data_IF_062665873619
#
_entry.id   IF_062665873619
#
_cell.length_a   1.000
_cell.length_b   1.000
_cell.length_c   1.000
_cell.angle_alpha   90.00
_cell.angle_beta   90.00
_cell.angle_gamma   90.00
#
_symmetry.space_group_name_H-M   'P 1'
#
loop_
_entity.id
_entity.type
_entity.pdbx_description
1 polymer ?
#
# COMPACT_ATOMS: atom_id res chain seq x y z
N UNK A 1 -39.24 -1.61 -31.14
CA UNK A 1 -38.09 -1.38 -30.07
C UNK A 1 -37.96 -2.85 -29.82
N UNK A 2 -36.89 -3.16 -30.40
CA UNK A 2 -36.16 -5.08 -30.24
C UNK A 2 -34.80 -4.58 -29.55
N UNK A 3 -34.37 -5.10 -28.61
CA UNK A 3 -33.60 -4.48 -27.25
C UNK A 3 -32.34 -5.64 -28.03
N UNK A 4 -31.22 -5.31 -28.39
CA UNK A 4 -30.16 -6.20 -28.80
C UNK A 4 -29.57 -7.19 -27.62
N UNK A 5 -29.20 -8.31 -28.21
CA UNK A 5 -28.78 -8.90 -27.04
C UNK A 5 -26.83 -8.95 -26.45
N UNK A 6 -26.78 -7.87 -26.21
CA UNK A 6 -25.20 -8.11 -26.15
C UNK A 6 -24.47 -8.55 -25.10
N UNK A 7 -23.57 -9.71 -25.49
CA UNK A 7 -23.06 -10.85 -24.68
C UNK A 7 -21.78 -10.13 -24.11
N UNK A 8 -21.73 -10.27 -22.30
CA UNK A 8 -20.96 -9.74 -21.63
C UNK A 8 -19.68 -10.35 -20.90
N UNK A 9 -18.75 -10.37 -21.80
CA UNK A 9 -17.25 -10.49 -21.55
C UNK A 9 -16.69 -10.10 -20.59
N UNK A 10 -16.00 -10.32 -19.55
CA UNK A 10 -15.32 -10.01 -18.42
C UNK A 10 -13.84 -10.44 -18.58
N UNK A 11 -12.36 -9.58 -18.66
CA UNK A 11 -10.93 -9.66 -19.18
C UNK A 11 -10.33 -9.66 -17.83
N UNK A 12 -9.35 -10.35 -17.75
CA UNK A 12 -8.78 -10.60 -16.68
C UNK A 12 -8.20 -9.40 -15.73
N UNK A 13 -7.99 -8.21 -16.45
CA UNK A 13 -7.69 -7.07 -15.68
C UNK A 13 -9.11 -6.07 -15.37
N UNK A 14 -9.96 -6.79 -15.42
CA UNK A 14 -11.54 -6.08 -14.55
C UNK A 14 -12.22 -5.35 -15.91
N UNK A 15 -11.36 -4.78 -17.08
CA UNK A 15 -12.37 -4.10 -17.68
C UNK A 15 -13.76 -4.56 -18.49
N UNK A 16 -14.68 -3.73 -18.66
CA UNK A 16 -15.82 -4.23 -19.68
C UNK A 16 -15.37 -3.80 -21.04
N UNK A 17 -15.64 -4.95 -21.62
CA UNK A 17 -15.57 -4.72 -23.28
C UNK A 17 -16.70 -4.85 -23.62
N UNK A 18 -17.62 -3.89 -24.44
CA UNK A 18 -19.12 -4.67 -25.27
C UNK A 18 -18.09 -4.44 -26.67
N UNK A 19 -18.46 -5.56 -26.90
CA UNK A 19 -17.79 -6.12 -28.78
C UNK A 19 -19.39 -5.69 -29.20
N UNK A 20 -19.70 -4.81 -30.17
CA UNK A 20 -21.05 -4.78 -30.88
C UNK A 20 -20.11 -5.65 -32.06
N UNK A 21 -21.45 -6.84 -32.17
CA UNK A 21 -21.59 -8.42 -32.91
C UNK A 21 -21.43 -7.72 -34.52
N UNK A 22 -20.43 -7.81 -35.33
CA UNK A 22 -19.78 -7.96 -36.54
C UNK A 22 -21.25 -8.52 -37.62
N UNK A 23 -22.00 -9.62 -37.05
CA UNK A 23 -22.86 -10.21 -37.11
C UNK A 23 -24.00 -9.28 -37.53
N UNK A 24 -24.44 -8.34 -36.38
CA UNK A 24 -25.57 -7.58 -36.55
C UNK A 24 -25.68 -6.74 -38.01
N UNK A 25 -24.75 -5.99 -38.08
CA UNK A 25 -24.49 -5.29 -38.81
C UNK A 25 -24.12 -6.09 -40.62
N UNK A 26 -23.82 -6.91 -40.96
CA UNK A 26 -24.48 -7.80 -42.07
C UNK A 26 -25.37 -8.38 -42.38
N UNK A 27 -26.16 -8.62 -41.34
CA UNK A 27 -27.60 -8.76 -41.29
C UNK A 27 -28.50 -7.84 -41.98
N UNK A 28 -28.46 -6.83 -41.14
CA UNK A 28 -29.39 -5.63 -41.49
C UNK A 28 -28.61 -4.79 -43.29
N UNK A 29 -27.86 -5.01 -43.24
CA UNK A 29 -27.31 -4.75 -44.79
C UNK A 29 -27.61 -5.56 -45.74
N UNK A 30 -27.90 -6.77 -45.47
CA UNK A 30 -28.52 -8.41 -46.23
C UNK A 30 -30.02 -7.85 -46.51
N UNK A 31 -30.59 -7.50 -45.58
CA UNK A 31 -32.16 -7.26 -45.35
C UNK A 31 -32.29 -6.21 -45.82
N UNK A 32 -31.61 -4.85 -46.39
CA UNK A 32 -32.03 -3.71 -46.80
C UNK A 32 -31.79 -3.87 -48.19
N UNK A 33 -30.75 -4.61 -48.86
CA UNK A 33 -30.62 -5.52 -50.24
C UNK A 33 -31.73 -6.22 -50.98
N UNK A 34 -32.22 -6.94 -50.26
CA UNK A 34 -33.53 -7.99 -50.46
C UNK A 34 -34.75 -7.33 -50.22
N UNK A 35 -34.85 -6.04 -49.17
CA UNK A 35 -35.67 -4.70 -49.47
C UNK A 35 -35.69 -4.30 -51.39
N UNK A 36 -34.82 -3.72 -51.36
CA UNK A 36 -34.21 -3.03 -52.32
C UNK A 36 -34.63 -4.02 -54.03
N UNK A 37 -34.21 -5.27 -53.64
CA UNK A 37 -34.90 -6.26 -54.84
C UNK A 37 -36.13 -6.90 -54.98
N UNK A 38 -36.79 -6.63 -54.09
CA UNK A 38 -38.07 -7.20 -54.11
C UNK A 38 -39.15 -5.86 -54.51
N UNK A 39 -38.68 -4.50 -54.10
CA UNK A 39 -39.03 -3.34 -54.67
C UNK A 39 -38.92 -3.13 -56.08
N UNK A 40 -38.03 -3.85 -56.47
CA UNK A 40 -37.52 -3.83 -57.88
C UNK A 40 -38.66 -4.53 -58.74
N UNK A 41 -39.14 -5.77 -58.37
CA UNK A 41 -39.84 -7.58 -58.61
C UNK A 41 -40.81 -6.47 -58.95
N UNK A 42 -41.45 -5.76 -58.21
CA UNK A 42 -43.03 -5.24 -57.55
C UNK A 42 -43.44 -4.48 -59.03
N UNK A 43 -42.15 -3.73 -59.06
CA UNK A 43 -42.43 -2.23 -59.79
C UNK A 43 -42.57 -3.12 -61.41
N UNK A 44 -41.64 -4.20 -61.74
CA UNK A 44 -41.47 -5.33 -62.70
C UNK A 44 -43.04 -5.94 -63.36
N UNK A 45 -44.14 -6.02 -62.28
CA UNK A 45 -44.69 -6.91 -62.46
C UNK A 45 -46.40 -5.78 -62.75
N UNK A 46 -45.84 -4.68 -62.51
CA UNK A 46 -47.35 -3.47 -62.51
C UNK A 46 -46.98 -3.38 -63.97
N UNK A 47 -48.71 -3.72 -63.94
CA UNK A 47 -48.58 -3.92 -65.69
C UNK A 47 -49.41 -2.50 -66.05
N UNK A 48 -49.57 -1.54 -65.08
CA UNK A 48 -50.36 -0.27 -65.09
C UNK A 48 -49.74 0.94 -64.93
N UNK A 49 -48.10 0.52 -65.32
CA UNK A 49 -47.25 1.83 -65.22
C UNK A 49 -47.23 2.57 -66.94
N UNK A 50 -46.99 3.49 -66.82
CA UNK A 50 -46.30 4.07 -68.57
C UNK A 50 -45.05 3.62 -68.42
N UNK A 51 -44.37 3.04 -69.43
CA UNK A 51 -43.21 2.89 -69.59
C UNK A 51 -42.06 3.15 -69.30
N UNK A 52 -42.36 4.94 -69.32
CA UNK A 52 -41.14 5.54 -69.50
C UNK A 52 -41.18 6.18 -67.80
N UNK A 53 -42.18 6.20 -67.10
CA UNK A 53 -41.66 6.05 -65.38
C UNK A 53 -41.29 4.84 -65.38
N UNK A 54 -41.68 3.79 -65.50
CA UNK A 54 -40.80 2.61 -65.12
C UNK A 54 -39.23 2.39 -65.25
N UNK A 55 -38.92 2.69 -66.01
CA UNK A 55 -37.67 3.23 -66.46
C UNK A 55 -36.83 3.65 -65.96
N UNK A 56 -37.34 5.43 -65.32
CA UNK A 56 -36.67 6.08 -64.58
C UNK A 56 -36.87 5.43 -63.37
N UNK A 57 -37.98 4.92 -62.54
CA UNK A 57 -37.76 3.86 -61.26
C UNK A 57 -36.40 3.36 -61.36
N UNK A 58 -36.64 2.40 -62.05
CA UNK A 58 -35.47 1.23 -62.22
C UNK A 58 -34.06 1.64 -62.19
N UNK A 59 -34.04 2.80 -63.16
CA UNK A 59 -32.73 3.94 -62.97
C UNK A 59 -32.78 4.47 -61.63
N UNK A 60 -33.21 4.71 -60.94
CA UNK A 60 -32.97 5.36 -59.41
C UNK A 60 -32.35 4.13 -58.57
N UNK A 61 -33.76 3.10 -58.29
CA UNK A 61 -33.00 1.73 -57.64
C UNK A 61 -31.63 1.50 -58.17
N UNK A 62 -31.37 1.52 -59.69
CA UNK A 62 -30.04 0.83 -59.75
C UNK A 62 -28.88 1.89 -59.19
N UNK A 63 -29.01 3.19 -59.15
CA UNK A 63 -27.95 4.00 -59.05
C UNK A 63 -28.07 3.80 -57.25
N UNK A 64 -29.10 3.57 -56.53
CA UNK A 64 -28.98 3.08 -55.01
C UNK A 64 -28.26 2.11 -54.60
N UNK A 65 -28.52 1.03 -55.36
CA UNK A 65 -27.96 -0.09 -55.35
C UNK A 65 -26.42 0.15 -55.84
N UNK A 66 -25.72 0.60 -56.52
CA UNK A 66 -24.59 1.18 -57.19
C UNK A 66 -24.21 1.74 -55.65
N UNK A 67 -24.96 3.04 -55.15
CA UNK A 67 -24.44 3.28 -53.84
C UNK A 67 -24.26 2.81 -53.02
N UNK A 68 -24.82 1.78 -52.53
CA UNK A 68 -24.95 0.53 -51.60
C UNK A 68 -23.80 -0.12 -51.71
N UNK A 69 -23.21 -0.32 -53.14
CA UNK A 69 -21.64 -1.31 -53.12
C UNK A 69 -20.90 -0.55 -52.65
N UNK A 70 -20.54 0.79 -52.99
CA UNK A 70 -19.78 1.63 -52.89
C UNK A 70 -19.61 1.80 -51.16
N UNK A 71 -20.19 2.31 -50.22
CA UNK A 71 -20.64 1.88 -49.04
C UNK A 71 -20.27 0.69 -48.62
N UNK A 72 -20.45 -0.14 -48.69
CA UNK A 72 -19.83 -1.40 -48.58
C UNK A 72 -18.65 -1.97 -48.55
N UNK A 73 -18.19 -1.38 -49.79
CA UNK A 73 -16.76 -1.32 -50.52
C UNK A 73 -15.63 -0.75 -49.37
N UNK A 74 -16.07 0.46 -49.32
CA UNK A 74 -15.68 1.49 -48.19
C UNK A 74 -15.45 0.94 -46.98
N UNK A 75 -16.84 0.17 -46.52
CA UNK A 75 -16.69 -0.42 -45.25
C UNK A 75 -15.71 -1.33 -44.55
N UNK A 76 -15.59 -2.37 -46.25
CA UNK A 76 -14.72 -3.98 -46.13
C UNK A 76 -13.39 -2.86 -45.48
N UNK A 77 -13.12 -1.95 -46.36
CA UNK A 77 -11.71 -1.29 -46.89
C UNK A 77 -11.27 -1.02 -45.38
N UNK A 78 -12.19 0.37 -44.23
CA UNK A 78 -12.04 0.53 -43.14
C UNK A 78 -11.91 -1.07 -42.10
N UNK A 79 -12.65 -1.90 -42.51
CA UNK A 79 -13.10 -2.92 -41.15
C UNK A 79 -11.37 -3.83 -41.41
N UNK A 80 -11.04 -4.64 -42.66
CA UNK A 80 -9.53 -4.72 -42.95
C UNK A 80 -8.25 -3.44 -42.28
N UNK A 81 -8.20 -2.28 -42.75
CA UNK A 81 -7.60 -1.61 -42.52
C UNK A 81 -6.98 -1.25 -40.40
N UNK A 82 -8.79 -1.85 -39.81
CA UNK A 82 -9.25 -2.02 -38.39
C UNK A 82 -8.19 -3.16 -37.72
N UNK A 83 -8.97 -4.15 -38.34
CA UNK A 83 -8.13 -5.12 -38.24
C UNK A 83 -6.54 -5.43 -38.21
N UNK A 84 -6.27 -4.88 -39.46
CA UNK A 84 -4.45 -4.41 -39.31
C UNK A 84 -4.23 -3.73 -38.58
N UNK A 85 -4.59 -2.60 -38.04
CA UNK A 85 -4.13 -1.94 -36.91
C UNK A 85 -4.48 -2.88 -35.78
N UNK A 86 -5.55 -3.73 -35.29
CA UNK A 86 -5.78 -4.31 -34.49
C UNK A 86 -4.51 -5.24 -33.85
N UNK A 87 -3.95 -6.07 -35.20
CA UNK A 87 -2.97 -7.17 -35.51
C UNK A 87 -1.69 -6.32 -34.32
N UNK A 88 -1.51 -5.24 -35.33
CA UNK A 88 0.27 -4.43 -35.18
C UNK A 88 -0.16 -4.08 -33.58
N UNK A 89 -1.49 -4.02 -32.53
CA UNK A 89 -1.28 -3.71 -31.60
C UNK A 89 -1.41 -4.90 -30.41
N UNK A 90 -1.77 -5.96 -31.17
CA UNK A 90 -2.01 -6.86 -30.34
C UNK A 90 -0.36 -7.85 -30.15
N UNK A 91 0.06 -7.56 -31.49
CA UNK A 91 2.01 -8.20 -31.67
C UNK A 91 2.71 -7.22 -30.31
N UNK A 92 2.44 -6.09 -29.87
CA UNK A 92 2.92 -5.59 -29.02
C UNK A 92 2.99 -6.51 -27.63
N UNK A 93 2.06 -6.90 -26.94
CA UNK A 93 1.62 -7.59 -26.17
C UNK A 93 2.28 -8.85 -25.62
N UNK A 94 2.97 -9.72 -26.89
CA UNK A 94 3.97 -10.45 -26.79
C UNK A 94 5.31 -9.94 -26.68
N UNK A 95 5.69 -9.11 -26.77
CA UNK A 95 7.32 -8.33 -26.67
C UNK A 95 7.56 -8.64 -25.26
N UNK A 96 7.09 -8.14 -23.92
CA UNK A 96 7.15 -8.12 -22.43
C UNK A 96 7.06 -9.26 -21.88
N UNK A 97 6.09 -10.55 -22.57
CA UNK A 97 6.50 -11.55 -21.91
C UNK A 97 7.73 -12.84 -22.51
N UNK A 98 8.31 -12.48 -23.64
CA UNK A 98 9.67 -12.87 -24.69
C UNK A 98 10.58 -12.40 -23.59
N UNK A 99 10.76 -10.48 -23.31
CA UNK A 99 11.41 -10.38 -22.74
C UNK A 99 11.41 -10.97 -21.10
N UNK A 100 10.82 -10.97 -20.74
CA UNK A 100 10.25 -11.46 -18.93
C UNK A 100 11.14 -12.98 -19.12
N UNK A 101 10.73 -14.06 -20.32
CA UNK A 101 11.13 -15.07 -20.03
C UNK A 101 13.00 -14.80 -20.60
N UNK A 102 13.24 -14.21 -21.72
CA UNK A 102 14.52 -14.12 -21.82
C UNK A 102 15.60 -13.62 -20.60
N UNK A 103 14.96 -12.83 -19.70
CA UNK A 103 15.24 -12.18 -18.47
C UNK A 103 15.56 -13.31 -17.47
N UNK A 104 14.53 -14.06 -17.51
CA UNK A 104 14.54 -15.39 -16.25
C UNK A 104 15.49 -16.22 -16.78
N UNK A 105 15.54 -16.72 -18.01
CA UNK A 105 16.34 -17.38 -18.26
C UNK A 105 18.13 -16.88 -18.17
N UNK A 106 18.07 -15.61 -18.33
CA UNK A 106 19.46 -14.63 -18.37
C UNK A 106 19.73 -15.25 -16.46
N UNK A 107 18.53 -14.97 -15.76
CA UNK A 107 19.21 -14.65 -14.26
C UNK A 107 19.36 -16.41 -13.88
N UNK A 108 18.71 -17.59 -14.59
CA UNK A 108 19.02 -18.71 -14.24
C UNK A 108 20.53 -19.38 -15.04
N UNK A 109 20.52 -18.60 -15.74
CA UNK A 109 22.26 -18.92 -16.41
C UNK A 109 23.18 -18.13 -15.36
N UNK A 110 23.36 -17.20 -14.95
CA UNK A 110 23.76 -16.59 -13.73
C UNK A 110 23.58 -16.96 -12.62
N UNK A 111 23.05 -18.00 -12.11
CA UNK A 111 22.83 -18.13 -11.03
C UNK A 111 23.48 -19.92 -11.44
N UNK A 112 23.21 -20.73 -11.80
CA UNK A 112 23.88 -21.48 -12.44
C UNK A 112 25.67 -21.36 -12.41
N UNK A 113 26.10 -20.37 -13.69
CA UNK A 113 27.45 -19.72 -13.51
C UNK A 113 27.75 -19.09 -11.94
N UNK A 114 27.56 -18.66 -11.60
CA UNK A 114 27.89 -18.46 -10.17
C UNK A 114 28.03 -19.40 -9.21
N UNK A 115 26.93 -20.44 -9.25
CA UNK A 115 27.02 -21.44 -8.70
C UNK A 115 28.48 -22.82 -9.22
N UNK A 116 28.91 -22.81 -10.11
CA UNK A 116 30.23 -23.40 -10.81
C UNK A 116 30.90 -22.69 -10.75
N UNK A 117 31.02 -21.54 -10.71
CA UNK A 117 32.43 -20.38 -10.06
C UNK A 117 32.73 -20.51 -8.47
N UNK A 118 31.81 -21.23 -7.75
CA UNK A 118 32.11 -21.24 -6.39
C UNK A 118 32.05 -22.45 -6.39
N UNK A 119 31.95 -23.69 -7.06
CA UNK A 119 32.31 -25.05 -7.11
C UNK A 119 33.48 -25.18 -7.20
N UNK A 120 33.79 -24.36 -8.53
CA UNK A 120 35.33 -24.13 -8.73
C UNK A 120 36.34 -23.58 -8.05
N UNK A 121 36.03 -22.68 -7.45
CA UNK A 121 36.72 -22.37 -6.50
C UNK A 121 36.89 -23.17 -5.25
N UNK A 122 36.31 -23.87 -4.88
CA UNK A 122 36.28 -24.96 -3.97
C UNK A 122 37.48 -26.02 -3.97
N UNK A 123 37.26 -26.53 -5.56
CA UNK A 123 37.72 -27.86 -6.23
C UNK A 123 39.41 -27.26 -6.11
N UNK A 124 39.48 -25.78 -6.66
CA UNK A 124 40.66 -25.35 -6.53
C UNK A 124 41.41 -24.98 -5.08
N UNK A 125 40.68 -24.43 -4.28
CA UNK A 125 41.08 -24.80 -3.03
C UNK A 125 41.75 -26.49 -2.27
N UNK A 126 40.79 -27.05 -2.74
CA UNK A 126 41.07 -28.44 -2.34
C UNK A 126 42.64 -29.02 -3.03
N UNK A 127 42.42 -29.02 -3.78
CA UNK A 127 43.21 -29.10 -4.82
C UNK A 127 45.15 -28.66 -5.18
N UNK A 128 45.01 -27.56 -4.37
CA UNK A 128 45.78 -26.72 -3.81
C UNK A 128 46.40 -27.06 -1.97
N UNK A 129 45.19 -27.33 -1.21
CA UNK A 129 45.56 -28.23 -0.20
C UNK A 129 46.39 -29.49 -0.31
N UNK A 130 45.78 -30.64 -1.11
CA UNK A 130 46.06 -31.72 -1.73
C UNK A 130 47.46 -31.75 -2.38
N UNK A 131 47.41 -30.88 -3.04
CA UNK A 131 48.88 -30.48 -3.96
C UNK A 131 50.17 -30.44 -3.04
N UNK A 132 49.57 -29.11 -1.84
CA UNK A 132 50.33 -29.17 -0.66
C UNK A 132 50.43 -30.74 0.34
N UNK A 133 49.79 -31.51 0.29
CA UNK A 133 50.07 -32.64 1.13
C UNK A 133 50.51 -33.55 0.32
N UNK A 134 50.18 -33.61 -0.73
CA UNK A 134 51.07 -34.71 -1.05
C UNK A 134 52.73 -34.19 -1.56
N UNK A 135 53.07 -33.52 -1.81
CA UNK A 135 54.23 -32.79 -1.66
C UNK A 135 54.68 -33.07 -0.52
N UNK A 136 54.25 -32.75 0.71
CA UNK A 136 54.38 -33.42 2.22
C UNK A 136 54.70 -34.50 2.06
N UNK A 137 53.59 -35.50 1.33
CA UNK A 137 53.87 -37.41 1.72
C UNK A 137 55.05 -37.86 0.82
N UNK A 138 55.12 -36.94 0.02
CA UNK A 138 56.12 -37.77 -0.63
C UNK A 138 57.81 -37.32 -0.36
N UNK A 139 58.38 -37.05 0.76
CA UNK A 139 59.20 -36.55 1.78
C UNK A 139 60.53 -37.25 2.25
N UNK A 140 60.66 -38.57 1.35
CA UNK A 140 61.67 -39.39 1.52
C UNK A 140 63.15 -38.75 1.34
N UNK A 141 63.41 -38.02 1.97
CA UNK A 141 64.76 -37.15 1.63
C UNK A 141 65.90 -38.51 1.67
N UNK A 142 66.22 -38.46 0.32
CA UNK A 142 67.22 -39.28 0.13
C UNK A 142 68.47 -38.90 0.80
N UNK A 143 68.99 -37.65 1.13
CA UNK A 143 70.27 -36.83 1.23
C UNK A 143 70.01 -35.69 2.32
N UNK A 144 70.58 -35.18 3.25
CA UNK A 144 70.56 -34.31 3.86
C UNK A 144 70.88 -32.78 3.45
N UNK A 145 71.85 -32.48 1.92
CA UNK A 145 71.70 -31.42 1.51
C UNK A 145 70.13 -31.52 0.98
N UNK A 146 69.21 -31.89 0.26
CA UNK A 146 68.15 -31.81 -0.19
C UNK A 146 67.40 -31.74 0.72
N UNK A 147 67.28 -32.01 2.05
CA UNK A 147 66.38 -31.23 3.40
C UNK A 147 66.67 -30.27 3.44
N UNK A 148 67.56 -29.57 3.80
CA UNK A 148 68.20 -28.46 3.87
C UNK A 148 67.59 -27.22 2.66
N UNK A 149 67.76 -28.13 1.66
CA UNK A 149 67.39 -27.00 0.62
C UNK A 149 65.92 -26.90 0.16
N UNK A 150 65.38 -28.31 0.75
CA UNK A 150 64.27 -28.19 0.36
C UNK A 150 63.11 -27.24 1.98
N UNK A 151 63.84 -27.52 3.15
CA UNK A 151 63.61 -26.91 4.76
C UNK A 151 63.80 -25.19 3.88
N UNK A 152 64.85 -25.20 3.08
CA UNK A 152 64.85 -23.26 2.99
C UNK A 152 64.07 -22.97 2.05
N UNK A 153 63.45 -23.50 0.76
CA UNK A 153 62.26 -23.15 0.10
C UNK A 153 61.16 -23.04 0.91
N UNK A 154 60.72 -23.83 1.85
CA UNK A 154 59.48 -23.83 2.75
C UNK A 154 59.44 -22.73 3.46
N UNK A 155 60.67 -22.10 4.32
CA UNK A 155 61.15 -21.36 4.93
C UNK A 155 60.86 -19.61 3.93
N UNK A 156 61.18 -19.85 3.30
CA UNK A 156 61.45 -18.60 1.65
C UNK A 156 59.68 -18.33 1.78
N UNK A 157 58.79 -19.17 1.09
CA UNK A 157 57.34 -19.43 1.10
C UNK A 157 56.48 -18.91 2.39
N UNK A 158 56.79 -19.29 3.41
CA UNK A 158 56.46 -19.07 4.42
C UNK A 158 56.86 -17.93 4.78
N UNK A 159 58.03 -17.17 4.87
CA UNK A 159 58.75 -15.67 5.03
C UNK A 159 57.96 -14.95 3.83
N UNK A 160 57.20 -15.31 2.93
CA UNK A 160 56.79 -14.70 1.71
C UNK A 160 55.21 -14.00 2.27
N UNK A 161 54.61 -15.51 2.87
CA UNK A 161 53.28 -15.56 3.30
C UNK A 161 53.55 -14.53 4.37
N UNK A 162 53.54 -14.30 5.46
CA UNK A 162 54.40 -13.24 6.22
C UNK A 162 54.36 -12.26 6.11
N UNK A 163 55.34 -12.42 5.17
CA UNK A 163 55.28 -10.18 4.80
C UNK A 163 54.11 -10.09 4.00
N UNK A 164 52.99 -10.79 3.01
CA UNK A 164 52.07 -10.21 2.57
C UNK A 164 50.93 -9.80 3.72
N UNK A 165 50.79 -11.08 4.29
CA UNK A 165 49.89 -10.97 6.03
C UNK A 165 50.04 -9.44 6.36
N UNK A 166 51.62 -9.06 6.42
CA UNK A 166 52.21 -8.02 7.51
C UNK A 166 51.71 -6.80 6.83
N UNK A 167 51.52 -6.74 5.32
CA UNK A 167 51.08 -5.76 4.42
C UNK A 167 49.72 -5.84 4.51
N UNK A 168 49.22 -6.73 4.57
CA UNK A 168 47.52 -6.69 4.24
C UNK A 168 47.23 -6.24 5.66
N UNK A 169 47.59 -6.41 7.13
CA UNK A 169 47.60 -5.63 7.97
C UNK A 169 47.33 -4.43 8.13
N UNK A 170 48.87 -3.96 7.53
CA UNK A 170 48.61 -2.76 7.72
C UNK A 170 48.30 -2.04 6.71
N UNK A 171 47.55 -2.27 5.35
CA UNK A 171 46.55 -1.60 4.59
C UNK A 171 45.17 -1.41 5.02
N UNK A 172 44.92 -2.95 6.01
CA UNK A 172 43.26 -2.74 6.78
C UNK A 172 43.39 -1.44 7.63
N UNK A 173 44.48 -1.56 8.04
CA UNK A 173 44.75 -0.74 9.59
C UNK A 173 44.39 0.58 9.40
N UNK A 174 45.19 1.26 7.87
CA UNK A 174 45.01 2.08 7.54
C UNK A 174 43.85 2.62 6.73
N UNK A 175 43.16 2.07 6.50
CA UNK A 175 41.73 2.12 5.34
C UNK A 175 40.32 2.20 6.80
N UNK A 176 40.32 1.40 7.88
CA UNK A 176 40.22 1.08 8.91
C UNK A 176 40.03 2.60 9.88
N UNK A 177 41.32 3.15 10.12
CA UNK A 177 41.97 4.54 10.23
C UNK A 177 41.58 6.26 9.51
N UNK A 178 40.92 5.85 8.79
CA UNK A 178 40.56 6.40 7.52
C UNK A 178 38.86 6.39 7.32
N UNK A 179 38.29 5.49 7.59
CA UNK A 179 37.21 5.46 7.44
C UNK A 179 36.46 5.96 9.45
N UNK A 180 37.71 5.80 9.99
CA UNK A 180 37.28 6.18 11.47
C UNK A 180 36.99 7.72 11.54
N UNK A 181 38.45 7.96 10.88
CA UNK A 181 38.27 9.93 10.70
C UNK A 181 37.37 10.17 10.06
N UNK A 182 36.54 9.91 8.88
CA UNK A 182 35.52 10.13 8.44
C UNK A 182 34.26 9.94 9.00
N UNK A 183 34.05 9.25 9.53
CA UNK A 183 33.17 8.95 10.73
C UNK A 183 33.38 10.30 11.92
N UNK A 184 34.21 10.09 12.33
CA UNK A 184 34.55 11.02 13.81
C UNK A 184 34.06 12.98 12.83
N UNK A 185 34.64 12.91 11.80
CA UNK A 185 33.86 13.92 10.97
C UNK A 185 32.78 14.12 10.51
N UNK A 186 31.65 13.31 10.37
CA UNK A 186 30.39 13.21 9.77
C UNK A 186 29.73 13.51 11.78
N UNK A 187 29.94 13.08 12.74
CA UNK A 187 30.09 13.06 13.75
C UNK A 187 30.00 14.38 14.61
N UNK A 188 31.29 14.70 13.83
CA UNK A 188 31.20 16.50 14.26
C UNK A 188 30.05 17.22 13.52
N UNK A 189 30.57 17.12 12.46
CA UNK A 189 29.29 18.02 11.40
C UNK A 189 28.24 17.91 11.63
N UNK A 190 27.54 16.69 11.88
CA UNK A 190 26.04 16.66 12.71
C UNK A 190 25.67 16.98 14.22
N UNK A 191 27.22 17.17 14.93
CA UNK A 191 27.02 18.05 16.40
C UNK A 191 26.93 19.76 15.92
N UNK A 192 27.62 19.89 15.05
CA UNK A 192 27.37 21.42 14.45
C UNK A 192 26.21 21.82 14.57
N UNK A 193 25.60 20.83 13.72
CA UNK A 193 24.11 21.25 13.05
C UNK A 193 23.07 21.26 14.24
N UNK A 194 23.52 20.57 15.02
CA UNK A 194 22.38 20.06 16.00
C UNK A 194 22.60 21.24 16.99
N UNK A 195 23.72 21.46 17.21
CA UNK A 195 24.07 22.65 18.65
C UNK A 195 23.59 23.88 17.59
N UNK A 196 23.72 24.15 15.89
CA UNK A 196 23.04 25.13 15.34
C UNK A 196 21.60 25.84 15.63
N UNK A 197 20.99 23.82 15.60
CA UNK A 197 19.36 24.15 15.81
C UNK A 197 18.58 24.50 17.05
N UNK A 198 19.71 23.77 18.14
CA UNK A 198 19.05 24.27 19.71
C UNK A 198 19.46 25.48 19.85
N UNK A 199 20.99 26.24 19.39
CA UNK A 199 20.79 28.07 19.68
C UNK A 199 19.92 28.64 18.83
N UNK A 200 19.35 28.27 17.68
CA UNK A 200 18.20 28.84 17.06
C UNK A 200 17.52 28.47 17.65
N UNK A 201 16.37 27.49 17.82
CA UNK A 201 15.49 27.42 19.19
C UNK A 201 15.27 28.36 20.47
N UNK A 202 16.75 28.32 21.19
CA UNK A 202 16.86 28.82 22.33
C UNK A 202 16.79 30.60 22.00
N UNK A 203 16.89 31.07 20.96
CA UNK A 203 16.86 32.52 20.75
C UNK A 203 15.95 32.59 19.89
N UNK A 204 15.40 31.97 18.97
CA UNK A 204 14.43 32.49 18.37
C UNK A 204 12.99 31.94 18.62
N UNK A 205 12.90 31.06 19.59
CA UNK A 205 11.55 29.98 20.05
C UNK A 205 11.32 30.42 21.32
N UNK A 206 10.10 31.17 21.52
CA UNK A 206 9.08 31.52 22.94
C UNK A 206 9.77 29.63 23.44
N UNK A 207 10.05 30.13 24.73
CA UNK A 207 10.36 28.27 25.90
C UNK A 207 8.69 27.92 25.52
N UNK A 208 7.94 28.50 25.70
CA UNK A 208 6.54 28.26 26.28
C UNK A 208 6.10 27.36 25.48
N UNK A 209 6.16 27.62 23.78
CA UNK A 209 5.85 26.97 22.40
C UNK A 209 7.21 25.73 22.02
N UNK A 210 8.27 25.52 22.26
CA UNK A 210 9.23 24.79 22.39
C UNK A 210 8.48 23.88 23.50
N UNK A 211 7.70 23.77 24.50
CA UNK A 211 7.51 23.01 25.69
C UNK A 211 6.23 22.19 25.30
N UNK A 212 5.45 23.11 24.47
CA UNK A 212 4.12 22.48 23.82
C UNK A 212 4.37 21.40 22.77
N UNK A 213 5.51 21.99 22.00
CA UNK A 213 5.80 20.65 20.75
C UNK A 213 6.42 19.81 21.29
N UNK A 214 7.39 20.08 22.42
CA UNK A 214 8.54 18.61 22.73
C UNK A 214 6.61 18.10 23.49
N UNK A 215 5.61 18.40 24.23
CA UNK A 215 4.60 17.26 24.83
C UNK A 215 4.05 16.57 23.83
N UNK A 216 3.66 17.15 22.21
CA UNK A 216 3.14 16.42 21.46
C UNK A 216 4.46 15.63 20.24
N UNK A 217 5.28 16.07 19.92
CA UNK A 217 6.11 15.19 19.68
C UNK A 217 6.23 13.49 20.17
N UNK A 218 5.52 12.97 18.80
CA UNK A 218 6.19 11.41 19.00
C UNK A 218 6.93 10.76 18.01
N UNK A 219 7.78 10.08 18.56
CA UNK A 219 8.55 9.18 16.93
C UNK A 219 7.96 8.02 16.84
N UNK A 220 7.54 7.72 15.45
CA UNK A 220 6.88 6.82 15.14
C UNK A 220 8.07 6.00 14.08
N UNK A 221 8.36 4.93 14.94
CA UNK A 221 9.27 3.59 14.58
C UNK A 221 9.58 2.67 13.39
N UNK A 222 7.36 3.04 12.98
CA UNK A 222 7.36 2.08 11.55
C UNK A 222 7.87 2.86 10.44
N UNK A 223 7.91 4.10 10.30
CA UNK A 223 8.26 5.10 9.11
C UNK A 223 9.53 6.30 9.32
N UNK A 224 10.04 5.91 10.87
CA UNK A 224 11.44 6.79 10.85
C UNK A 224 11.67 7.66 10.92
N UNK A 225 10.55 8.64 11.13
CA UNK A 225 9.87 9.82 11.61
C UNK A 225 9.56 10.34 12.61
N UNK A 226 9.66 11.58 13.15
CA UNK A 226 9.18 12.49 14.24
C UNK A 226 7.53 12.99 13.63
N UNK A 227 6.59 12.51 14.63
CA UNK A 227 5.19 13.02 14.06
C UNK A 227 4.75 14.05 15.68
N UNK A 228 3.55 14.99 14.92
CA UNK A 228 3.18 15.77 15.90
C UNK A 228 1.78 14.91 16.22
N UNK A 229 0.82 14.86 17.56
CA UNK A 229 -0.30 14.59 17.68
C UNK A 229 -1.03 15.37 17.45
N UNK A 230 -1.89 15.60 16.43
CA UNK A 230 -2.72 16.45 15.95
C UNK A 230 -3.75 17.04 17.25
N UNK A 231 -3.96 18.35 17.03
CA UNK A 231 -4.31 19.55 17.98
C UNK A 231 -6.09 19.13 17.61
N UNK A 232 -6.55 17.88 17.97
CA UNK A 232 -7.65 17.78 17.49
C UNK A 232 -8.97 18.36 18.95
N UNK A 233 -9.44 18.48 18.63
CA UNK A 233 -10.54 18.88 19.54
C UNK A 233 -10.69 17.80 20.77
N UNK A 234 -10.35 16.65 20.30
CA UNK A 234 -10.50 15.22 20.98
C UNK A 234 -8.86 14.96 21.67
N UNK A 235 -7.67 15.30 21.83
CA UNK A 235 -6.50 15.41 22.53
C UNK A 235 -6.21 16.35 23.57
N UNK A 236 -7.27 17.29 23.55
CA UNK A 236 -7.30 18.13 24.83
C UNK A 236 -8.26 17.58 25.73
N UNK A 237 -8.38 16.25 25.89
CA UNK A 237 -8.80 15.30 26.99
C UNK A 237 -7.81 14.80 28.16
N UNK A 238 -6.89 15.87 28.40
CA UNK A 238 -6.53 16.00 29.92
C UNK A 238 -7.97 16.99 30.67
N UNK A 239 -8.75 16.10 31.04
CA UNK A 239 -10.15 15.83 31.74
C UNK A 239 -10.79 17.29 32.07
N UNK A 240 -10.00 18.34 32.28
CA UNK A 240 -10.01 19.55 32.50
C UNK A 240 -10.81 20.54 31.73
N UNK A 241 -10.87 20.85 30.64
CA UNK A 241 -11.15 21.55 29.66
C UNK A 241 -11.70 21.49 28.76
N UNK A 242 -12.48 19.99 28.62
CA UNK A 242 -13.32 20.04 27.58
C UNK A 242 -15.08 20.57 28.86
N UNK A 243 -14.56 21.35 29.68
CA UNK A 243 -15.92 22.31 29.66
C UNK A 243 -15.59 23.08 28.89
N UNK A 244 -15.53 23.40 27.60
CA UNK A 244 -16.59 24.29 26.98
C UNK A 244 -17.67 24.28 27.66
N UNK A 245 -17.29 25.11 28.68
CA UNK A 245 -18.88 25.07 29.26
C UNK A 245 -19.78 25.64 28.31
N UNK A 246 -20.94 24.21 28.59
CA UNK A 246 -22.55 24.56 27.91
C UNK A 246 -23.05 25.53 28.69
N UNK A 247 -23.47 26.56 27.83
CA UNK A 247 -23.07 28.41 28.36
C UNK A 247 -24.96 27.67 29.07
N UNK A 248 -24.98 28.22 30.41
CA UNK A 248 -25.89 27.68 31.50
C UNK A 248 -27.37 28.21 30.46
N UNK A 249 -27.77 26.91 30.51
CA UNK A 249 -29.20 27.15 29.72
C UNK A 249 -30.71 27.61 31.09
N UNK A 250 -31.05 28.47 30.36
CA UNK A 250 -32.48 29.81 31.28
C UNK A 250 -33.36 28.53 32.14
N UNK A 251 -33.75 28.71 33.24
CA UNK A 251 -34.76 27.86 33.55
C UNK A 251 -36.15 27.75 32.81
N UNK A 252 -36.15 28.40 31.28
CA UNK A 252 -36.61 27.96 30.49
C UNK A 252 -36.13 27.45 29.65
N UNK A 253 -35.15 26.67 29.23
CA UNK A 253 -34.30 26.53 28.64
C UNK A 253 -33.85 26.83 26.97
N UNK A 254 -33.95 27.83 27.32
CA UNK A 254 -33.62 29.11 26.50
C UNK A 254 -32.03 29.34 26.60
N UNK A 255 -31.42 29.32 25.42
CA UNK A 255 -29.93 30.02 25.84
C UNK A 255 -29.28 31.25 26.36
N UNK A 256 -30.31 32.07 26.72
CA UNK A 256 -29.73 33.09 27.36
C UNK A 256 -31.26 33.11 28.37
N UNK A 257 -30.59 34.14 29.92
CA UNK A 257 -31.72 34.19 30.38
C UNK A 257 -32.96 35.34 30.07
N UNK A 258 -34.26 35.20 29.96
CA UNK A 258 -35.28 36.27 29.54
C UNK A 258 -36.18 36.65 30.90
N UNK A 259 -36.58 38.20 30.59
CA UNK A 259 -37.79 38.60 31.14
C UNK A 259 -38.74 38.43 31.15
N UNK A 260 -40.29 38.28 32.03
CA UNK A 260 -41.20 37.54 31.74
C UNK A 260 -41.50 38.70 30.60
N UNK A 261 -41.57 40.20 30.21
CA UNK A 261 -41.90 40.92 29.63
C UNK A 261 -41.07 40.73 28.05
N UNK A 262 -40.12 40.20 28.35
CA UNK A 262 -39.36 39.92 26.98
C UNK A 262 -39.84 38.57 26.48
N UNK A 263 -40.47 37.59 27.30
CA UNK A 263 -40.94 36.47 26.79
C UNK A 263 -42.45 36.49 26.14
N UNK A 264 -43.26 37.07 26.98
CA UNK A 264 -44.49 37.49 26.23
C UNK A 264 -44.26 38.53 24.85
N UNK A 265 -43.17 39.44 24.74
CA UNK A 265 -42.98 40.01 23.86
C UNK A 265 -42.23 39.32 22.52
N UNK A 266 -41.87 38.21 22.80
CA UNK A 266 -41.01 37.00 21.72
C UNK A 266 -42.50 36.95 20.66
N UNK A 267 -43.58 36.57 21.18
CA UNK A 267 -44.58 36.71 20.26
C UNK A 267 -44.92 37.10 19.57
N UNK A 268 -44.63 38.29 19.30
CA UNK A 268 -44.86 39.08 18.13
C UNK A 268 -43.74 39.37 17.13
N UNK A 269 -42.52 38.33 17.42
CA UNK A 269 -41.57 37.91 16.78
C UNK A 269 -40.52 39.24 16.32
N UNK A 270 -40.25 40.14 17.07
CA UNK A 270 -39.44 41.64 17.01
C UNK A 270 -38.39 40.18 17.02
N UNK A 271 -37.00 40.78 16.50
CA UNK A 271 -36.12 39.92 16.63
C UNK A 271 -35.09 40.73 18.17
N UNK A 272 -35.44 41.72 18.66
CA UNK A 272 -34.87 42.23 19.68
C UNK A 272 -35.14 41.36 21.06
N UNK A 273 -36.36 40.68 20.91
CA UNK A 273 -36.53 39.66 22.22
C UNK A 273 -36.75 38.20 21.73
N UNK A 274 -36.42 37.88 21.26
CA UNK A 274 -36.37 36.23 20.47
C UNK A 274 -35.23 35.83 21.63
N UNK A 275 -35.48 34.50 22.07
CA UNK A 275 -34.55 33.57 22.66
C UNK A 275 -33.59 33.38 22.04
N UNK A 276 -33.42 32.84 20.20
CA UNK A 276 -32.56 32.46 19.71
C UNK A 276 -31.68 32.98 19.16
N UNK A 277 -30.63 32.73 18.69
CA UNK A 277 -30.12 33.36 17.63
C UNK A 277 -30.11 33.02 16.10
N UNK A 278 -31.76 33.10 15.85
CA UNK A 278 -32.54 32.58 14.22
C UNK A 278 -32.98 34.18 14.05
N UNK A 279 -32.58 34.10 12.74
CA UNK A 279 -33.22 35.37 11.92
C UNK A 279 -34.74 35.12 11.16
N UNK A 280 -36.00 34.87 11.84
CA UNK A 280 -36.82 34.87 10.94
C UNK A 280 -37.19 35.54 9.57
N UNK A 281 -37.28 35.73 8.42
CA UNK A 281 -36.98 36.12 7.48
C UNK A 281 -38.15 35.65 6.76
N UNK A 282 -39.38 36.63 6.59
CA UNK A 282 -40.36 36.04 5.90
C UNK A 282 -39.70 35.55 4.58
N UNK A 283 -39.24 34.38 3.64
CA UNK A 283 -39.23 33.46 2.12
C UNK A 283 -40.21 34.45 1.58
N UNK A 284 -39.74 35.51 0.52
CA UNK A 284 -41.01 36.41 -0.65
C UNK A 284 -40.75 34.99 -1.44
N UNK A 285 -41.10 34.18 -1.52
CA UNK A 285 -41.98 33.04 -2.51
C UNK A 285 -42.20 33.65 -3.52
N UNK A 286 -41.36 32.89 -4.80
CA UNK A 286 -41.39 33.72 -6.20
C UNK A 286 -43.14 33.32 -6.79
N UNK A 287 -43.86 34.26 -7.74
CA UNK A 287 -45.00 33.69 -8.00
C UNK A 287 -44.95 33.08 -8.86
N UNK A 288 -46.13 31.71 -8.13
CA UNK A 288 -45.78 30.66 -9.10
C UNK A 288 -46.35 30.35 -10.28
N UNK A 289 -45.03 29.31 -10.96
CA UNK A 289 -44.89 29.79 -12.74
C UNK A 289 -44.82 28.87 -13.08
N UNK A 290 -45.65 27.36 -12.11
CA UNK A 290 -45.47 26.09 -12.35
C UNK A 290 -46.83 25.35 -12.64
N UNK A 291 -47.97 25.02 -13.68
CA UNK A 291 -49.37 25.07 -13.87
C UNK A 291 -49.29 23.14 -12.95
N UNK A 292 -50.43 23.15 -12.27
CA UNK A 292 -50.75 21.80 -11.62
C UNK A 292 -50.15 20.45 -12.17
N UNK A 293 -49.28 19.54 -12.46
CA UNK A 293 -49.15 18.73 -12.69
C UNK A 293 -50.63 17.50 -12.39
N UNK A 294 -51.13 17.08 -13.50
CA UNK A 294 -52.15 16.21 -13.60
C UNK A 294 -51.18 15.09 -13.61
N UNK A 295 -51.49 14.21 -13.07
CA UNK A 295 -51.04 12.78 -12.68
C UNK A 295 -51.44 12.35 -14.46
N UNK A 296 -50.80 11.31 -15.20
CA UNK A 296 -51.77 9.85 -15.93
C UNK A 296 -52.91 9.09 -14.94
N UNK A 297 -53.96 9.02 -14.89
CA UNK A 297 -54.62 7.62 -14.31
C UNK A 297 -54.15 6.48 -14.50
N UNK A 298 -53.16 6.13 -13.72
CA UNK A 298 -52.67 4.96 -13.67
C UNK A 298 -54.06 3.66 -13.38
N UNK A 299 -53.38 2.68 -14.05
CA UNK A 299 -54.48 1.85 -14.11
C UNK A 299 -53.97 0.47 -12.70
N UNK A 300 -55.30 0.68 -12.08
CA UNK A 300 -55.47 -0.03 -10.68
C UNK A 300 -54.57 -0.86 -10.21
N UNK A 301 -54.13 -1.80 -11.28
CA UNK A 301 -53.26 -2.94 -10.92
C UNK A 301 -51.90 -2.57 -10.31
N UNK A 302 -51.58 -1.58 -11.14
CA UNK A 302 -49.74 -0.55 -11.29
C UNK A 302 -49.96 -0.49 -9.50
N UNK A 303 -50.85 0.84 -9.30
CA UNK A 303 -50.79 1.51 -8.02
C UNK A 303 -50.56 0.54 -6.83
N UNK A 304 -51.44 -0.92 -6.63
CA UNK A 304 -51.12 -1.89 -5.85
C UNK A 304 -50.30 -2.31 -6.30
N UNK A 305 -49.27 -2.82 -7.05
CA UNK A 305 -48.12 -3.29 -7.59
C UNK A 305 -46.86 -2.16 -6.91
N UNK A 306 -47.60 -0.92 -6.49
CA UNK A 306 -46.21 -0.02 -6.25
C UNK A 306 -46.20 0.06 -4.45
N UNK A 307 -47.61 0.21 -4.17
CA UNK A 307 -48.20 0.30 -3.05
C UNK A 307 -47.43 -0.94 -1.88
N UNK A 308 -47.22 -1.98 -2.84
CA UNK A 308 -47.07 -3.35 -1.85
C UNK A 308 -45.34 -2.94 -1.74
N UNK A 309 -44.68 -2.38 -2.76
CA UNK A 309 -43.32 -2.84 -3.46
C UNK A 309 -42.52 -1.46 -2.25
N UNK A 310 -43.55 -0.27 -1.53
CA UNK A 310 -43.38 0.81 -0.56
C UNK A 310 -43.75 0.23 0.80
N UNK A 311 -43.88 -0.73 1.18
CA UNK A 311 -44.00 -1.25 2.63
C UNK A 311 -42.67 -1.48 2.83
N UNK A 312 -42.16 -0.95 3.79
CA UNK A 312 -40.98 -1.36 4.34
C UNK A 312 -40.92 -2.00 5.73
N UNK A 313 -40.43 -3.31 5.49
CA UNK A 313 -40.52 -4.36 6.72
C UNK A 313 -39.67 -4.25 7.43
N UNK A 314 -40.32 -4.31 8.92
CA UNK A 314 -39.80 -3.58 10.01
C UNK A 314 -38.13 -3.92 10.51
N UNK A 315 -37.35 -3.07 10.40
CA UNK A 315 -36.18 -3.36 10.89
C UNK A 315 -35.37 -4.01 12.24
N UNK A 316 -35.32 -5.21 13.02
CA UNK A 316 -34.82 -5.96 13.90
C UNK A 316 -33.74 -5.12 14.16
N UNK A 317 -33.98 -4.40 15.61
CA UNK A 317 -32.73 -3.54 15.91
C UNK A 317 -32.07 -4.75 16.96
N UNK A 318 -30.43 -5.38 16.64
CA UNK A 318 -30.14 -6.45 17.03
C UNK A 318 -29.09 -6.19 18.38
N UNK A 319 -28.82 -5.68 19.52
CA UNK A 319 -28.12 -5.12 20.59
C UNK A 319 -26.65 -5.64 20.92
N UNK A 320 -25.84 -5.34 20.30
CA UNK A 320 -24.14 -5.54 20.33
C UNK A 320 -23.76 -5.23 22.06
N UNK A 321 -24.62 -4.69 22.97
CA UNK A 321 -23.69 -4.17 23.87
C UNK A 321 -22.96 -5.67 24.88
N UNK A 322 -23.86 -6.57 24.39
CA UNK A 322 -23.34 -7.92 25.41
C UNK A 322 -22.07 -8.43 25.01
N UNK A 323 -21.31 -8.21 23.41
CA UNK A 323 -20.30 -9.02 23.23
C UNK A 323 -19.37 -7.78 23.43
N UNK A 324 -19.30 -6.75 23.59
CA UNK A 324 -18.25 -5.18 23.87
C UNK A 324 -17.89 -5.40 25.61
N UNK A 325 -18.58 -5.90 26.43
CA UNK A 325 -18.34 -6.14 27.95
C UNK A 325 -17.65 -7.78 28.36
N UNK A 326 -17.87 -8.39 27.27
CA UNK A 326 -16.84 -9.62 27.45
C UNK A 326 -15.46 -9.63 26.99
N UNK A 327 -15.29 -8.80 25.62
CA UNK A 327 -14.25 -8.32 25.09
C UNK A 327 -13.25 -7.57 26.31
N UNK A 328 -13.95 -6.64 26.63
CA UNK A 328 -13.18 -5.64 27.76
C UNK A 328 -13.04 -6.53 29.24
N UNK A 329 -13.71 -7.58 29.06
CA UNK A 329 -12.99 -8.49 30.50
C UNK A 329 -11.77 -9.19 30.05
N UNK A 330 -11.83 -10.10 29.07
CA UNK A 330 -10.91 -11.00 28.62
C UNK A 330 -9.27 -9.92 28.33
N UNK A 331 -9.38 -8.30 27.95
CA UNK A 331 -8.07 -7.74 28.10
C UNK A 331 -7.75 -7.33 29.18
N UNK A 332 -8.82 -7.10 30.12
CA UNK A 332 -8.12 -6.98 31.74
C UNK A 332 -7.78 -8.56 32.34
N UNK A 333 -8.14 -9.31 32.40
CA UNK A 333 -7.92 -10.92 32.53
C UNK A 333 -5.93 -11.07 31.73
N UNK A 334 -5.72 -10.52 30.88
CA UNK A 334 -4.55 -10.47 29.92
C UNK A 334 -3.46 -9.91 30.84
N UNK A 335 -4.14 -8.49 30.68
CA UNK A 335 -3.06 -7.94 31.22
C UNK A 335 -2.65 -8.12 32.66
N UNK A 336 -3.53 -8.47 33.39
CA UNK A 336 -3.18 -9.16 34.84
C UNK A 336 -2.26 -10.59 35.29
N UNK A 337 -2.59 -11.08 34.32
CA UNK A 337 -2.15 -11.80 33.86
C UNK A 337 -0.26 -11.68 33.65
N UNK A 338 -0.42 -11.06 32.79
CA UNK A 338 0.78 -10.08 32.03
C UNK A 338 1.77 -9.76 33.33
N UNK A 339 1.28 -8.91 34.06
CA UNK A 339 1.66 -8.26 34.97
C UNK A 339 2.50 -8.96 36.25
N UNK A 340 1.50 -9.99 36.50
CA UNK A 340 1.76 -11.38 37.68
C UNK A 340 3.16 -12.02 37.01
N UNK A 341 2.92 -12.71 35.82
CA UNK A 341 4.62 -13.19 34.91
C UNK A 341 5.59 -12.03 35.39
N UNK A 342 5.83 -10.83 35.08
CA UNK A 342 6.98 -9.65 34.74
C UNK A 342 6.92 -9.68 36.66
N UNK A 343 6.36 -9.44 37.37
CA UNK A 343 6.49 -9.70 38.88
C UNK A 343 7.09 -10.86 39.36
N UNK A 344 6.91 -12.30 38.76
CA UNK A 344 7.48 -13.42 39.24
C UNK A 344 8.85 -13.58 38.76
N UNK A 345 9.39 -13.31 37.31
CA UNK A 345 10.03 -12.85 36.64
C UNK A 345 11.24 -12.11 37.38
N UNK A 346 10.83 -10.57 37.60
CA UNK A 346 11.83 -9.98 38.44
C UNK A 346 12.07 -10.64 39.90
N UNK A 347 11.27 -10.95 40.77
CA UNK A 347 11.72 -11.65 42.13
C UNK A 347 12.61 -12.64 41.45
N UNK A 348 12.39 -13.75 40.75
CA UNK A 348 13.23 -14.87 40.72
C UNK A 348 14.57 -14.39 40.42
N UNK A 349 14.90 -13.51 39.14
CA UNK A 349 16.61 -13.10 39.40
C UNK A 349 16.81 -12.15 40.39
N UNK A 350 16.10 -11.72 41.53
CA UNK A 350 16.90 -10.58 42.13
C UNK A 350 16.95 -12.07 43.44
N UNK A 351 16.42 -13.37 43.38
CA UNK A 351 17.02 -14.45 44.10
C UNK A 351 18.30 -14.71 43.93
N UNK A 352 18.30 -15.13 42.54
CA UNK A 352 19.51 -15.78 41.84
C UNK A 352 20.70 -15.29 41.82
N UNK A 353 20.80 -13.82 41.77
CA UNK A 353 21.75 -12.21 42.18
C UNK A 353 22.06 -12.73 43.90
N UNK A 354 21.14 -12.77 44.53
CA UNK A 354 21.34 -13.04 45.78
C UNK A 354 22.66 -14.32 46.33
N UNK A 355 21.91 -15.35 45.69
CA UNK A 355 23.06 -16.83 46.22
C UNK A 355 24.07 -17.05 45.05
N UNK A 356 24.02 -15.92 44.14
CA UNK A 356 25.77 -15.65 43.54
C UNK A 356 26.81 -15.17 44.21
N UNK A 357 26.35 -14.09 44.49
CA UNK A 357 27.18 -13.38 46.01
C UNK A 357 27.35 -13.99 46.93
N UNK A 358 26.48 -15.00 47.91
CA UNK A 358 26.92 -15.73 48.84
C UNK A 358 27.98 -17.04 48.68
N UNK A 359 27.84 -17.66 47.42
CA UNK A 359 29.24 -18.15 46.70
C UNK A 359 29.86 -17.58 46.50
N UNK A 360 30.40 -16.88 45.83
CA UNK A 360 31.32 -15.94 45.40
C UNK A 360 32.26 -15.44 46.98
N UNK A 361 31.54 -15.41 47.81
CA UNK A 361 32.05 -15.01 48.98
C UNK A 361 32.31 -16.63 50.23
N UNK A 362 31.81 -17.54 49.82
CA UNK A 362 32.29 -18.90 50.21
C UNK A 362 33.53 -19.17 49.44
N UNK A 363 34.04 -18.89 48.48
CA UNK A 363 35.27 -19.75 47.48
C UNK A 363 36.39 -18.82 48.00
N UNK A 364 36.05 -17.22 48.16
CA UNK A 364 36.95 -16.35 48.62
C UNK A 364 37.29 -16.64 49.88
N UNK A 365 36.79 -17.41 51.10
CA UNK A 365 37.21 -17.74 52.30
C UNK A 365 37.70 -18.88 52.53
N UNK A 366 37.62 -20.08 51.43
CA UNK A 366 38.03 -21.29 51.19
C UNK A 366 39.98 -21.21 50.55
N UNK A 367 40.27 -20.11 49.44
CA UNK A 367 41.37 -19.52 48.72
C UNK A 367 42.32 -19.03 49.85
N UNK A 368 41.48 -17.93 51.20
CA UNK A 368 42.73 -17.46 52.26
C UNK A 368 42.63 -18.45 52.98
N UNK A 369 42.24 -19.58 53.63
CA UNK A 369 42.60 -20.92 54.10
C UNK A 369 43.64 -21.69 53.63
N UNK A 370 43.04 -21.84 52.43
CA UNK A 370 44.43 -22.67 51.49
C UNK A 370 45.58 -21.97 51.72
N UNK A 371 45.55 -20.59 51.25
CA UNK A 371 46.96 -19.81 51.80
C UNK A 371 47.86 -19.97 52.85
N UNK A 372 46.95 -19.83 54.01
CA UNK A 372 47.10 -19.76 55.33
C UNK A 372 47.95 -20.91 55.79
N UNK A 373 47.09 -22.14 55.45
CA UNK A 373 48.08 -23.71 55.55
C UNK A 373 48.97 -23.76 54.91
N UNK A 374 49.41 -23.42 53.86
CA UNK A 374 50.75 -23.36 52.64
C UNK A 374 51.93 -22.39 53.55
N UNK A 375 51.32 -21.60 54.16
CA UNK A 375 52.19 -21.05 54.62
C UNK A 375 53.29 -21.35 56.10
N UNK A 376 52.11 -22.16 56.48
CA UNK A 376 52.42 -22.63 58.22
C UNK A 376 53.79 -24.28 57.50
N UNK A 377 54.23 -24.47 56.14
CA UNK A 377 54.90 -25.93 56.05
C UNK A 377 56.48 -25.44 55.45
N UNK A 378 56.41 -24.12 55.76
CA UNK A 378 57.73 -23.54 55.09
C UNK A 378 58.68 -22.73 56.21
N UNK A 379 58.00 -23.10 57.55
CA UNK A 379 59.01 -22.69 59.01
C UNK A 379 59.16 -23.64 59.82
#
# INVERSE_FOLDING_TARGET
>A
TRKGKKTRRVNEDGDEVFEDDPDDVEEVMKREQERLDQEKKNILNDKNLIASEKDKLLKEMKDKEKELEREQEAKIQMMSKLKAMESKLLSGKNIVDHTNEQERRLAEKRAILAEEKRKEREIQQLLEKEEENVIEKNEGYINLQQEVDYKTKKLKKFFAKFQQLKEEIKDLNEANSKERQELEQTQTDLMKDIKLRQLIIENFVPKEEKEKLLTRLYFDANEDKWKHKVITKESTKSQHEIQMAKRPISAYELNRAVTNFARSAAQSLNPRFMGENVLFLELDLPNRTTRDYESPTLAPHLQAALDTALKDEDEIEIDNSAALKLCLLIYKLFFTLIWIYFKYNSIMKLEAYSNLDKIKSKTKKSGRKKKQSMRNYDD
#
